data_IF_624795811846
#
_entry.id   IF_624795811846
#
_cell.length_a   1.000
_cell.length_b   1.000
_cell.length_c   1.000
_cell.angle_alpha   90.00
_cell.angle_beta   90.00
_cell.angle_gamma   90.00
#
_symmetry.space_group_name_H-M   'P 1'
#
loop_
_entity.id
_entity.type
_entity.pdbx_description
1 polymer ?
#
# COMPACT_ATOMS: atom_id res chain seq x y z
N UNK A 1 69.77 -20.82 -43.41
CA UNK A 1 68.63 -19.32 -43.07
C UNK A 1 66.93 -19.57 -43.46
N UNK A 2 66.38 -19.94 -42.58
CA UNK A 2 65.38 -18.96 -41.63
C UNK A 2 64.47 -18.37 -42.49
N UNK A 3 63.06 -18.61 -42.75
CA UNK A 3 61.98 -17.84 -42.46
C UNK A 3 60.48 -18.44 -43.13
N UNK A 4 59.53 -18.47 -42.78
CA UNK A 4 59.19 -18.13 -41.87
C UNK A 4 57.78 -18.60 -41.71
N UNK A 5 56.60 -19.35 -41.03
CA UNK A 5 54.91 -19.72 -41.19
C UNK A 5 54.42 -18.68 -40.53
N UNK A 6 53.39 -18.54 -40.64
CA UNK A 6 52.18 -18.39 -40.14
C UNK A 6 51.45 -16.80 -40.52
N UNK A 7 50.57 -16.94 -41.37
CA UNK A 7 49.64 -15.69 -41.47
C UNK A 7 48.77 -15.99 -40.49
N UNK A 8 48.89 -14.62 -39.40
CA UNK A 8 48.52 -14.15 -38.33
C UNK A 8 46.85 -13.66 -38.86
N UNK A 9 45.76 -14.45 -37.75
CA UNK A 9 44.43 -14.25 -37.99
C UNK A 9 44.67 -12.81 -37.43
N UNK A 10 43.49 -12.06 -38.19
CA UNK A 10 43.28 -11.04 -37.47
C UNK A 10 41.91 -10.58 -37.99
N UNK A 11 40.40 -10.43 -36.87
CA UNK A 11 39.22 -9.82 -36.62
C UNK A 11 38.25 -11.08 -36.66
N UNK A 12 38.00 -10.60 -35.45
CA UNK A 12 36.97 -10.60 -34.29
C UNK A 12 37.37 -10.09 -33.05
N UNK A 13 37.26 -8.36 -32.96
CA UNK A 13 37.25 -7.95 -31.94
C UNK A 13 36.32 -7.73 -31.91
N UNK A 14 35.31 -8.73 -31.45
CA UNK A 14 33.70 -8.27 -31.22
C UNK A 14 33.56 -7.48 -29.38
N UNK A 15 33.22 -6.02 -30.20
CA UNK A 15 33.20 -5.67 -28.81
C UNK A 15 31.78 -6.09 -27.75
N UNK A 16 32.63 -6.88 -26.75
CA UNK A 16 31.56 -6.69 -25.51
C UNK A 16 31.26 -5.18 -25.13
N UNK A 17 30.27 -4.49 -26.40
CA UNK A 17 28.96 -4.35 -25.45
C UNK A 17 28.67 -5.24 -23.91
N UNK A 18 28.73 -4.45 -22.81
CA UNK A 18 27.97 -4.84 -21.69
C UNK A 18 26.76 -5.04 -22.13
N UNK A 19 26.21 -6.46 -21.65
CA UNK A 19 24.69 -6.63 -22.07
C UNK A 19 24.15 -6.16 -21.30
N UNK A 20 23.43 -4.63 -21.46
CA UNK A 20 22.55 -4.16 -20.29
C UNK A 20 21.40 -4.89 -20.39
N UNK A 21 21.05 -5.44 -19.17
CA UNK A 21 20.24 -6.35 -19.23
C UNK A 21 18.84 -6.28 -19.56
N UNK A 22 18.18 -6.19 -20.68
CA UNK A 22 16.92 -5.59 -20.93
C UNK A 22 15.76 -6.25 -19.83
N UNK A 23 15.13 -5.43 -18.92
CA UNK A 23 13.84 -6.04 -18.40
C UNK A 23 12.90 -6.38 -19.05
N UNK A 24 12.12 -7.41 -18.49
CA UNK A 24 11.00 -8.48 -18.86
C UNK A 24 9.62 -7.54 -18.22
N UNK A 25 8.93 -7.01 -18.78
CA UNK A 25 7.72 -6.67 -18.11
C UNK A 25 6.44 -7.99 -18.64
N UNK A 26 5.69 -7.92 -17.09
CA UNK A 26 4.88 -8.90 -17.08
C UNK A 26 3.31 -7.87 -16.45
N UNK A 27 2.22 -8.75 -17.02
CA UNK A 27 1.01 -7.19 -17.09
C UNK A 27 -0.04 -8.15 -16.33
N UNK A 28 -0.55 -8.02 -15.06
CA UNK A 28 -1.68 -9.10 -14.62
C UNK A 28 -3.18 -7.97 -15.37
N UNK A 29 -4.14 -7.63 -14.48
CA UNK A 29 -5.44 -6.96 -14.54
C UNK A 29 -5.54 -6.15 -15.37
N UNK A 30 -6.00 -5.16 -16.42
CA UNK A 30 -6.09 -3.96 -16.56
C UNK A 30 -7.73 -3.99 -16.61
N UNK A 31 -7.80 -2.99 -15.94
CA UNK A 31 -9.39 -2.24 -16.22
C UNK A 31 -9.50 -0.60 -16.96
N UNK A 32 -10.60 -1.29 -17.84
CA UNK A 32 -10.42 0.28 -18.74
C UNK A 32 -11.43 1.37 -18.46
N UNK A 33 -11.62 2.28 -18.38
CA UNK A 33 -12.22 3.33 -18.13
C UNK A 33 -13.27 4.27 -19.11
N UNK A 34 -12.53 4.09 -20.55
CA UNK A 34 -12.98 4.98 -21.61
C UNK A 34 -14.40 4.96 -21.73
N UNK A 35 -15.17 4.34 -21.40
CA UNK A 35 -16.60 4.23 -21.73
C UNK A 35 -17.51 5.10 -20.17
N UNK A 36 -16.71 4.99 -19.05
CA UNK A 36 -17.19 5.29 -18.14
C UNK A 36 -17.20 6.71 -17.65
N UNK A 37 -15.81 7.37 -18.46
CA UNK A 37 -15.46 8.41 -18.15
C UNK A 37 -15.38 9.48 -19.25
N UNK A 38 -15.76 8.57 -20.25
CA UNK A 38 -15.85 9.23 -21.87
C UNK A 38 -14.74 9.77 -22.06
N UNK A 39 -13.32 9.32 -21.88
CA UNK A 39 -12.06 9.85 -22.41
C UNK A 39 -11.14 8.69 -22.58
N UNK A 40 -10.98 8.40 -24.29
CA UNK A 40 -10.21 7.56 -24.66
C UNK A 40 -8.87 7.39 -23.94
N UNK A 41 -8.64 5.34 -23.71
CA UNK A 41 -6.94 5.41 -23.48
C UNK A 41 -6.84 5.59 -22.15
N UNK A 42 -7.99 6.01 -20.76
CA UNK A 42 -8.24 5.70 -19.63
C UNK A 42 -8.39 4.71 -19.06
N UNK A 43 -7.45 3.96 -18.44
CA UNK A 43 -6.75 2.41 -18.21
C UNK A 43 -6.01 2.82 -17.05
N UNK A 44 -6.01 0.89 -15.90
CA UNK A 44 -5.30 1.04 -15.00
C UNK A 44 -5.15 -0.21 -14.85
N UNK A 45 -3.23 -0.85 -14.69
CA UNK A 45 -2.89 -1.95 -14.58
C UNK A 45 -2.18 -2.50 -13.42
N UNK A 46 -1.76 -3.70 -13.12
CA UNK A 46 -0.95 -4.03 -12.48
C UNK A 46 0.45 -4.06 -13.36
N UNK A 47 1.29 -5.00 -12.58
CA UNK A 47 2.91 -5.09 -13.53
C UNK A 47 3.65 -5.75 -12.90
N UNK A 48 4.42 -6.35 -12.76
CA UNK A 48 5.98 -6.95 -12.89
C UNK A 48 7.13 -6.71 -13.60
N UNK A 49 8.43 -6.17 -12.90
CA UNK A 49 9.22 -6.01 -13.88
C UNK A 49 10.30 -7.36 -13.46
N UNK A 50 10.70 -7.96 -14.67
CA UNK A 50 11.78 -8.90 -13.78
C UNK A 50 13.07 -9.06 -14.73
N UNK A 51 14.28 -9.88 -14.12
CA UNK A 51 15.22 -9.96 -15.31
C UNK A 51 15.18 -10.61 -16.99
N UNK A 52 15.27 -10.15 -17.91
CA UNK A 52 15.15 -10.70 -19.25
C UNK A 52 15.40 -12.26 -18.55
N UNK A 53 15.59 -13.00 -18.43
CA UNK A 53 16.39 -14.31 -17.87
C UNK A 53 15.88 -14.34 -16.73
N UNK A 54 14.38 -14.35 -16.63
CA UNK A 54 14.23 -14.55 -15.16
C UNK A 54 14.63 -16.31 -14.55
N UNK A 55 14.76 -16.35 -13.77
CA UNK A 55 15.24 -17.63 -12.86
C UNK A 55 13.96 -18.21 -11.73
N UNK A 56 13.54 -18.87 -11.77
CA UNK A 56 12.62 -19.51 -10.65
C UNK A 56 13.42 -19.29 -9.50
N UNK A 57 12.53 -18.17 -8.53
CA UNK A 57 12.85 -18.23 -6.68
C UNK A 57 14.17 -17.00 -7.26
N UNK A 58 14.14 -16.34 -8.32
CA UNK A 58 14.48 -14.88 -7.73
C UNK A 58 13.52 -13.79 -8.30
N UNK A 59 13.53 -12.98 -7.04
CA UNK A 59 12.85 -12.00 -7.09
C UNK A 59 11.98 -10.83 -8.12
N UNK A 60 11.09 -10.48 -8.42
CA UNK A 60 10.85 -9.13 -9.57
C UNK A 60 11.78 -8.17 -8.85
N UNK A 61 12.07 -7.40 -9.65
CA UNK A 61 13.10 -6.03 -9.47
C UNK A 61 12.00 -5.10 -9.56
N UNK A 62 10.71 -5.28 -9.93
CA UNK A 62 10.41 -4.44 -9.11
C UNK A 62 8.69 -4.59 -9.76
N UNK A 63 7.19 -4.62 -8.35
CA UNK A 63 6.02 -4.29 -8.77
C UNK A 63 5.63 -3.36 -8.57
N UNK A 64 4.06 -2.78 -9.26
CA UNK A 64 3.13 -2.17 -9.22
C UNK A 64 2.01 -2.07 -9.91
N UNK A 65 1.40 -1.02 -9.96
CA UNK A 65 0.27 -0.31 -10.79
C UNK A 65 1.08 1.02 -11.71
N UNK A 66 -0.03 0.81 -13.17
CA UNK A 66 0.42 1.29 -13.87
C UNK A 66 -0.84 2.46 -14.33
N UNK A 67 -0.90 3.58 -14.26
CA UNK A 67 -1.99 3.92 -14.96
C UNK A 67 -1.70 5.41 -15.95
N UNK A 68 -3.07 5.36 -16.95
CA UNK A 68 -2.75 6.41 -18.31
C UNK A 68 -3.08 7.35 -17.54
N UNK A 69 -1.91 8.02 -18.51
CA UNK A 69 -2.20 9.72 -18.13
C UNK A 69 -3.99 9.95 -18.50
N UNK A 70 -4.31 9.52 -19.15
CA UNK A 70 -5.84 10.03 -19.52
C UNK A 70 -6.85 9.58 -18.46
N UNK A 71 -6.36 8.10 -17.30
CA UNK A 71 -7.43 8.02 -16.49
C UNK A 71 -6.60 9.29 -15.18
N UNK A 72 -5.41 9.36 -15.37
CA UNK A 72 -4.92 10.57 -14.05
C UNK A 72 -5.34 11.60 -13.80
N UNK A 73 -5.18 12.42 -15.17
CA UNK A 73 -6.09 13.57 -15.32
C UNK A 73 -7.49 13.74 -15.07
N UNK A 74 -8.46 12.77 -15.53
CA UNK A 74 -9.84 13.01 -15.56
C UNK A 74 -10.56 11.91 -14.20
N UNK A 75 -9.35 11.57 -13.38
CA UNK A 75 -9.95 10.76 -12.43
C UNK A 75 -10.66 11.17 -11.46
N UNK A 76 -11.18 12.67 -11.50
CA UNK A 76 -12.15 13.21 -10.64
C UNK A 76 -13.56 12.95 -11.37
N UNK A 77 -13.62 12.26 -12.63
CA UNK A 77 -14.78 11.95 -13.73
C UNK A 77 -14.96 10.71 -13.35
N UNK A 78 -14.32 9.84 -12.54
CA UNK A 78 -14.42 8.22 -12.04
C UNK A 78 -15.98 8.70 -11.40
N UNK A 79 -17.46 8.12 -11.92
CA UNK A 79 -18.37 8.08 -10.53
C UNK A 79 -18.29 7.10 -9.63
N UNK A 80 -18.50 8.64 -8.31
CA UNK A 80 -17.93 7.84 -6.87
C UNK A 80 -19.20 6.78 -6.94
N UNK A 81 -17.82 5.57 -5.88
CA UNK A 81 -18.57 4.37 -5.63
C UNK A 81 -18.96 4.44 -3.71
N UNK A 82 -20.17 4.66 -3.71
CA UNK A 82 -20.92 4.74 -2.65
C UNK A 82 -20.55 3.47 -1.93
N UNK A 83 -19.34 2.99 -1.14
CA UNK A 83 -19.38 1.61 -0.54
C UNK A 83 -20.51 1.89 0.66
N UNK A 84 -21.54 1.12 0.57
CA UNK A 84 -22.86 0.34 1.22
C UNK A 84 -22.42 0.11 2.65
N UNK A 85 -21.67 1.26 3.19
CA UNK A 85 -21.83 0.21 5.19
C UNK A 85 -22.89 0.04 5.58
N UNK A 86 -22.85 -1.10 6.29
CA UNK A 86 -24.34 -0.77 7.11
C UNK A 86 -24.60 0.29 7.85
N UNK A 87 -25.77 0.76 8.02
CA UNK A 87 -26.09 2.34 9.34
C UNK A 87 -25.66 1.62 10.59
N UNK A 88 -25.32 2.58 11.11
CA UNK A 88 -25.30 3.70 11.26
C UNK A 88 -23.95 4.46 10.60
N UNK A 89 -23.32 3.70 9.86
CA UNK A 89 -21.83 4.47 8.84
C UNK A 89 -22.31 4.73 8.00
N UNK A 90 -22.43 6.15 7.75
CA UNK A 90 -22.28 6.54 5.76
C UNK A 90 -20.62 7.19 6.22
N UNK A 91 -19.79 6.23 5.45
CA UNK A 91 -18.41 6.91 4.58
C UNK A 91 -19.06 7.50 3.67
N UNK A 92 -19.06 8.73 3.36
CA UNK A 92 -19.41 9.09 2.02
C UNK A 92 -18.03 9.54 2.07
N UNK A 93 -16.85 8.81 1.26
CA UNK A 93 -15.48 8.87 0.28
C UNK A 93 -16.07 9.03 -1.00
N UNK A 94 -15.48 10.65 -1.00
CA UNK A 94 -15.51 10.82 -2.07
C UNK A 94 -14.22 10.36 -3.23
N UNK A 95 -15.03 9.35 -3.59
CA UNK A 95 -14.19 8.62 -4.47
C UNK A 95 -14.28 7.50 -5.00
N UNK A 96 -13.43 6.55 -5.85
CA UNK A 96 -13.32 4.98 -6.30
C UNK A 96 -12.46 4.19 -5.58
N UNK A 97 -12.71 2.66 -5.76
CA UNK A 97 -12.19 1.87 -5.17
C UNK A 97 -11.86 0.65 -6.27
N UNK A 98 -10.53 0.24 -6.96
CA UNK A 98 -10.71 -0.74 -7.76
C UNK A 98 -9.23 -1.87 -6.94
N UNK A 99 -10.16 -3.17 -7.25
CA UNK A 99 -9.30 -4.45 -6.48
C UNK A 99 -8.51 -4.92 -8.15
N UNK A 100 -7.39 -4.86 -8.55
CA UNK A 100 -6.63 -5.63 -9.58
C UNK A 100 -5.89 -7.08 -9.09
N UNK A 101 -5.82 -7.66 -9.66
CA UNK A 101 -5.42 -9.09 -9.55
C UNK A 101 -3.75 -8.99 -10.70
N UNK A 102 -2.85 -9.10 -9.56
CA UNK A 102 -1.31 -9.25 -10.09
C UNK A 102 -1.08 -10.21 -11.21
N UNK A 103 0.09 -9.73 -11.73
CA UNK A 103 0.75 -11.21 -12.37
C UNK A 103 0.68 -12.72 -12.13
N UNK A 104 0.39 -13.83 -12.80
CA UNK A 104 0.08 -15.02 -12.38
C UNK A 104 1.70 -15.61 -11.42
N UNK A 105 2.49 -14.75 -11.76
CA UNK A 105 4.03 -15.47 -10.65
C UNK A 105 4.27 -14.65 -9.74
N UNK A 106 3.41 -15.17 -8.71
CA UNK A 106 3.47 -15.05 -7.44
C UNK A 106 4.77 -15.38 -6.46
N UNK A 107 5.14 -16.50 -7.46
CA UNK A 107 6.60 -16.71 -6.71
C UNK A 107 7.67 -15.90 -7.39
N UNK A 108 7.48 -14.56 -7.98
CA UNK A 108 8.68 -13.56 -8.03
C UNK A 108 8.30 -12.29 -7.21
N UNK A 109 6.84 -11.92 -6.63
CA UNK A 109 6.22 -11.10 -5.73
C UNK A 109 5.32 -12.11 -4.82
N UNK A 110 5.09 -11.80 -3.38
CA UNK A 110 4.12 -11.98 -2.62
C UNK A 110 2.94 -11.39 -2.14
N UNK A 111 2.85 -10.74 -3.39
CA UNK A 111 1.23 -9.87 -3.03
C UNK A 111 0.07 -10.92 -4.11
N UNK A 112 -0.88 -10.77 -3.61
CA UNK A 112 -1.77 -11.41 -4.25
C UNK A 112 -2.73 -10.53 -4.79
N UNK A 113 -2.83 -9.11 -4.52
CA UNK A 113 -3.94 -8.13 -5.44
C UNK A 113 -3.20 -6.85 -5.11
N UNK A 114 -3.70 -6.13 -5.61
CA UNK A 114 -3.25 -4.66 -5.09
C UNK A 114 -4.83 -3.99 -5.56
N UNK A 115 -4.95 -2.66 -4.46
CA UNK A 115 -6.36 -2.11 -4.31
C UNK A 115 -5.71 -0.86 -4.54
N UNK A 116 -6.49 0.19 -5.30
CA UNK A 116 -6.33 1.36 -5.68
C UNK A 116 -7.47 2.19 -5.25
N UNK A 117 -7.25 3.25 -4.30
CA UNK A 117 -8.69 4.09 -4.00
C UNK A 117 -7.99 5.14 -4.27
N UNK A 118 -8.85 6.41 -5.03
CA UNK A 118 -8.95 7.73 -5.11
C UNK A 118 -10.11 8.56 -3.99
N UNK A 119 -9.27 8.93 -2.89
CA UNK A 119 -10.34 10.09 -2.14
C UNK A 119 -10.02 11.54 -2.43
N UNK A 120 -11.28 11.95 -3.51
CA UNK A 120 -11.49 13.33 -3.73
C UNK A 120 -11.81 13.71 -2.51
N UNK A 121 -10.96 15.04 -1.61
CA UNK A 121 -11.66 15.71 -1.02
C UNK A 121 -10.23 15.09 0.43
N UNK A 122 -9.88 13.52 0.49
CA UNK A 122 -9.46 12.76 1.14
C UNK A 122 -10.14 12.37 2.01
N UNK A 123 -9.90 11.29 3.33
CA UNK A 123 -10.23 10.31 4.17
C UNK A 123 -9.92 10.58 5.76
N UNK A 124 -10.65 9.94 6.74
CA UNK A 124 -10.14 10.23 8.09
C UNK A 124 -8.75 10.61 8.07
N UNK A 125 -8.75 11.35 9.19
CA UNK A 125 -7.27 12.12 9.94
C UNK A 125 -7.50 13.31 9.40
N UNK A 126 -8.36 14.49 9.51
CA UNK A 126 -8.58 15.12 8.98
C UNK A 126 -7.43 16.34 9.66
N UNK A 127 -6.54 17.15 8.40
CA UNK A 127 -5.94 17.71 8.77
C UNK A 127 -4.54 17.32 7.76
N UNK A 128 -4.54 15.94 8.06
CA UNK A 128 -3.43 15.24 7.80
C UNK A 128 -3.87 14.41 6.14
N UNK A 129 -4.32 13.84 5.57
CA UNK A 129 -5.17 12.96 5.08
C UNK A 129 -6.20 13.74 4.14
N UNK A 130 -6.22 15.16 4.05
CA UNK A 130 -7.72 15.85 3.53
C UNK A 130 -7.43 16.73 2.43
N UNK A 131 -6.81 15.99 1.37
CA UNK A 131 -6.67 16.42 -0.11
C UNK A 131 -6.67 15.34 -0.77
N UNK A 132 -6.91 15.52 -2.07
CA UNK A 132 -7.21 14.61 -3.64
C UNK A 132 -5.58 13.60 -3.46
N UNK A 133 -5.94 12.50 -3.14
CA UNK A 133 -4.96 11.65 -3.20
C UNK A 133 -5.26 9.91 -3.56
N UNK A 134 -4.21 9.54 -3.59
CA UNK A 134 -4.34 7.91 -3.85
C UNK A 134 -3.96 7.27 -2.86
N UNK A 135 -4.35 6.04 -2.52
CA UNK A 135 -4.05 5.43 -1.58
C UNK A 135 -3.73 4.27 -2.24
N UNK A 136 -2.81 3.15 -2.60
CA UNK A 136 -1.97 2.10 -3.25
C UNK A 136 -1.87 0.44 -2.15
N UNK A 137 -2.73 -0.39 -2.08
CA UNK A 137 -2.54 -1.37 -0.86
C UNK A 137 -1.76 -2.77 -2.13
N UNK A 138 -1.14 -2.93 -1.80
CA UNK A 138 -0.50 -4.23 -1.92
C UNK A 138 -0.24 -5.69 -0.97
N UNK A 139 -1.36 -6.13 -0.89
CA UNK A 139 -1.74 -7.05 0.04
C UNK A 139 -0.93 -8.02 -0.21
N UNK A 140 -0.79 -8.83 1.12
CA UNK A 140 -0.28 -10.27 1.06
C UNK A 140 -1.46 -11.46 1.04
N UNK A 141 -2.69 -11.15 1.49
CA UNK A 141 -3.48 -11.63 1.83
C UNK A 141 -4.16 -12.54 0.96
N UNK A 142 -4.40 -13.73 1.00
CA UNK A 142 -5.17 -14.33 0.12
C UNK A 142 -6.55 -14.03 0.15
N UNK A 143 -7.27 -14.14 -0.38
CA UNK A 143 -9.33 -13.69 -0.83
C UNK A 143 -10.28 -13.96 0.77
N UNK A 144 -9.74 -15.43 1.28
CA UNK A 144 -10.54 -15.86 2.34
C UNK A 144 -9.96 -14.74 3.70
N UNK A 145 -9.17 -14.49 3.47
CA UNK A 145 -8.70 -13.78 4.94
C UNK A 145 -9.14 -12.44 4.84
N UNK A 146 -9.39 -11.69 3.25
CA UNK A 146 -9.57 -10.31 3.30
C UNK A 146 -11.41 -10.10 3.37
N UNK A 147 -11.92 -11.88 2.64
CA UNK A 147 -13.61 -11.90 3.03
C UNK A 147 -13.78 -11.61 4.81
N UNK A 148 -12.82 -11.98 5.49
CA UNK A 148 -12.95 -11.63 6.86
C UNK A 148 -12.45 -10.45 7.38
N UNK A 149 -11.48 -9.58 6.73
CA UNK A 149 -11.41 -8.25 6.92
C UNK A 149 -13.00 -7.34 6.66
N UNK A 150 -13.16 -7.98 4.98
CA UNK A 150 -14.42 -7.00 5.21
C UNK A 150 -15.95 -7.20 5.29
N UNK A 151 -16.19 -8.30 5.43
CA UNK A 151 -17.12 -8.34 6.43
C UNK A 151 -17.29 -8.40 7.97
N UNK A 152 -16.90 -7.42 8.29
CA UNK A 152 -16.88 -6.69 9.31
C UNK A 152 -18.69 -6.60 9.63
N UNK A 153 -19.10 -7.98 10.29
CA UNK A 153 -20.74 -8.05 10.71
C UNK A 153 -20.95 -7.33 11.76
N UNK A 154 -22.04 -6.32 11.40
CA UNK A 154 -22.08 -5.06 12.75
C UNK A 154 -22.67 -5.81 13.50
N UNK A 155 -22.63 -5.50 15.12
CA UNK A 155 -23.34 -6.15 16.10
C UNK A 155 -24.23 -5.06 16.69
N UNK A 156 -25.81 -5.13 16.73
CA UNK A 156 -26.44 -3.90 17.42
C UNK A 156 -24.69 -3.14 18.73
N UNK A 157 -24.44 -3.99 19.44
CA UNK A 157 -23.64 -3.42 20.70
C UNK A 157 -22.08 -3.88 20.67
N UNK A 158 -21.25 -3.45 19.03
CA UNK A 158 -20.23 -3.56 18.72
C UNK A 158 -19.49 -1.63 18.98
N UNK A 159 -18.07 -2.29 19.79
CA UNK A 159 -17.25 -1.42 19.88
C UNK A 159 -16.87 -0.63 18.47
N UNK A 160 -16.99 0.87 17.82
CA UNK A 160 -16.32 1.23 16.81
C UNK A 160 -17.29 0.98 15.68
N UNK A 161 -17.96 1.71 14.69
CA UNK A 161 -18.67 1.48 13.81
C UNK A 161 -19.22 0.16 13.77
N UNK A 162 -20.36 -0.10 14.95
CA UNK A 162 -20.89 -1.23 15.38
C UNK A 162 -19.86 -2.55 15.14
N UNK A 163 -18.49 -2.58 15.01
CA UNK A 163 -18.30 -3.94 14.50
C UNK A 163 -17.91 -4.58 15.98
N UNK A 164 -18.09 -6.18 16.17
CA UNK A 164 -18.74 -7.13 17.28
C UNK A 164 -16.89 -6.95 17.83
N UNK A 165 -17.33 -7.56 19.04
CA UNK A 165 -15.60 -6.95 20.57
C UNK A 165 -14.49 -8.10 20.00
N UNK A 166 -15.28 -9.23 19.35
CA UNK A 166 -14.02 -10.18 18.65
C UNK A 166 -13.30 -9.88 17.35
N UNK A 167 -14.13 -9.53 16.82
CA UNK A 167 -13.95 -8.50 15.71
C UNK A 167 -12.56 -7.61 16.10
N UNK A 168 -13.24 -6.52 16.97
CA UNK A 168 -12.36 -5.27 17.73
C UNK A 168 -11.39 -5.38 18.03
N UNK A 169 -11.27 -6.65 18.91
CA UNK A 169 -9.59 -7.17 19.62
C UNK A 169 -9.01 -7.70 18.60
N UNK A 170 -9.45 -8.37 17.54
CA UNK A 170 -8.86 -8.70 16.09
C UNK A 170 -8.12 -7.35 15.64
N UNK A 171 -8.75 -6.42 15.06
CA UNK A 171 -8.29 -5.45 14.29
C UNK A 171 -7.00 -5.04 15.23
N UNK A 172 -7.31 -4.49 16.83
CA UNK A 172 -6.26 -4.37 17.19
C UNK A 172 -5.16 -4.89 17.77
N UNK A 173 -5.40 -6.79 17.35
CA UNK A 173 -4.52 -7.37 18.21
C UNK A 173 -3.19 -6.76 17.99
N UNK A 174 -1.92 -6.77 19.24
CA UNK A 174 -0.89 -6.27 18.80
C UNK A 174 -0.12 -7.08 18.04
N UNK A 175 0.90 -6.24 17.54
CA UNK A 175 1.94 -7.27 17.11
C UNK A 175 3.31 -7.67 17.85
N UNK A 176 4.14 -8.52 17.42
CA UNK A 176 5.03 -9.13 18.21
C UNK A 176 6.59 -8.00 17.88
N UNK A 177 7.29 -7.58 18.90
CA UNK A 177 7.93 -6.19 18.48
C UNK A 177 8.80 -6.27 18.01
N UNK A 178 8.91 -7.12 17.21
CA UNK A 178 9.98 -7.27 15.73
C UNK A 178 9.29 -7.93 14.86
N UNK A 179 8.04 -8.12 14.71
CA UNK A 179 7.53 -7.64 13.59
C UNK A 179 6.32 -6.26 13.74
N UNK A 180 6.91 -5.32 14.56
CA UNK A 180 6.35 -3.56 14.34
C UNK A 180 7.26 -2.86 13.56
N UNK A 181 6.97 -2.30 12.04
CA UNK A 181 7.37 -1.45 11.22
C UNK A 181 8.50 -0.71 12.41
N UNK A 182 9.88 -0.44 12.82
CA UNK A 182 10.79 0.79 13.52
C UNK A 182 10.40 2.14 13.45
N UNK A 183 9.42 2.72 12.61
CA UNK A 183 9.68 4.28 12.34
C UNK A 183 8.04 4.23 12.64
N UNK A 184 6.65 3.05 12.68
CA UNK A 184 5.78 3.48 12.74
C UNK A 184 4.89 3.50 13.91
N UNK A 185 3.90 3.59 14.07
CA UNK A 185 2.86 3.73 15.46
C UNK A 185 1.25 3.37 15.12
N UNK A 186 1.00 2.44 15.67
CA UNK A 186 -0.70 2.19 15.85
C UNK A 186 -1.49 3.63 16.47
N UNK A 187 -2.28 4.31 16.27
CA UNK A 187 -3.28 5.52 16.12
C UNK A 187 -4.09 4.85 16.88
N UNK A 188 -4.78 3.61 17.19
CA UNK A 188 -6.08 3.41 17.36
C UNK A 188 -7.26 3.08 16.36
N UNK A 189 -7.02 3.65 14.81
CA UNK A 189 -8.09 3.76 13.74
C UNK A 189 -8.30 2.08 13.36
N UNK A 190 -9.31 2.31 13.12
CA UNK A 190 -10.16 0.99 12.52
C UNK A 190 -10.50 1.38 11.50
N UNK A 191 -10.05 1.12 9.82
CA UNK A 191 -10.28 0.93 8.74
C UNK A 191 -11.03 0.23 7.95
N UNK A 192 -12.32 -0.16 7.33
CA UNK A 192 -13.44 -0.87 6.92
C UNK A 192 -12.45 -1.73 5.69
N UNK A 193 -12.50 -2.97 6.13
CA UNK A 193 -11.93 -4.23 5.18
C UNK A 193 -10.26 -3.47 5.09
N UNK A 194 -9.62 -2.70 5.79
CA UNK A 194 -8.33 -2.52 6.04
C UNK A 194 -7.52 -3.14 7.69
N UNK A 195 -8.60 -2.80 8.73
CA UNK A 195 -8.09 -3.40 9.92
C UNK A 195 -7.25 -2.12 10.52
N UNK A 196 -6.21 -2.23 11.08
CA UNK A 196 -5.72 -1.41 11.47
C UNK A 196 -4.28 -0.46 11.03
N UNK A 197 -4.20 0.55 10.87
CA UNK A 197 -3.40 0.90 10.49
C UNK A 197 -2.28 1.53 11.28
N UNK A 198 -0.76 1.40 10.83
CA UNK A 198 0.18 2.03 11.11
C UNK A 198 1.15 3.34 10.46
N UNK A 199 1.12 4.45 11.50
CA UNK A 199 1.74 5.44 10.75
C UNK A 199 2.65 5.87 10.86
N UNK A 200 3.55 6.31 10.08
CA UNK A 200 4.70 6.82 10.61
C UNK A 200 4.81 8.60 11.04
N UNK A 201 4.34 8.60 12.29
CA UNK A 201 4.05 10.22 13.08
C UNK A 201 4.73 11.26 12.91
N UNK A 202 6.48 10.74 12.74
CA UNK A 202 7.76 11.38 12.15
C UNK A 202 7.54 12.30 10.78
N UNK A 203 6.77 11.50 9.89
CA UNK A 203 6.27 12.12 8.78
C UNK A 203 5.81 13.93 8.86
N UNK A 204 6.16 14.26 7.88
CA UNK A 204 5.93 15.99 7.43
C UNK A 204 4.21 16.16 7.53
N UNK A 205 3.42 15.33 7.08
CA UNK A 205 2.17 15.02 7.67
C UNK A 205 1.35 14.94 8.48
N UNK A 206 2.04 15.07 9.70
CA UNK A 206 1.67 14.83 11.43
C UNK A 206 2.38 16.20 11.78
N UNK A 207 3.30 16.72 11.29
CA UNK A 207 4.06 17.86 12.13
C UNK A 207 4.25 19.00 11.78
N UNK A 208 3.88 20.62 12.09
CA UNK A 208 3.68 21.78 12.06
C UNK A 208 5.29 22.13 10.86
N UNK A 209 4.87 23.07 9.80
CA UNK A 209 3.52 22.86 9.00
C UNK A 209 3.58 21.71 8.60
N UNK A 210 1.95 21.28 8.41
CA UNK A 210 1.36 19.99 8.04
C UNK A 210 1.34 19.91 6.62
N UNK A 211 2.32 18.75 5.87
CA UNK A 211 2.29 18.51 4.13
C UNK A 211 2.15 17.41 4.31
N UNK A 212 1.10 17.07 3.89
CA UNK A 212 0.88 15.30 2.79
C UNK A 212 1.53 15.78 0.93
N UNK A 213 2.40 15.18 1.16
CA UNK A 213 2.19 15.11 -0.43
C UNK A 213 2.64 13.40 -0.50
N UNK A 214 3.05 12.48 0.30
CA UNK A 214 3.25 11.34 0.05
C UNK A 214 3.48 10.53 1.78
N UNK A 215 3.04 9.31 1.46
CA UNK A 215 3.62 8.36 3.20
C UNK A 215 3.82 7.08 2.41
N UNK A 216 3.88 6.71 3.30
CA UNK A 216 3.56 4.75 3.59
C UNK A 216 3.33 4.21 4.77
N UNK A 217 2.13 3.46 5.02
CA UNK A 217 1.62 3.25 5.78
C UNK A 217 1.71 1.60 4.95
N UNK A 218 1.18 0.77 6.69
CA UNK A 218 1.31 -0.41 6.88
C UNK A 218 -0.28 -0.99 7.73
N UNK A 219 -0.53 -2.03 7.31
CA UNK A 219 -2.28 -2.47 7.63
C UNK A 219 -1.71 -3.65 8.19
N UNK A 220 -2.76 -3.95 9.47
CA UNK A 220 -2.07 -4.83 10.31
C UNK A 220 -3.85 -5.51 10.69
N UNK A 221 -3.71 -6.75 10.91
CA UNK A 221 -5.36 -7.38 11.42
C UNK A 221 -4.29 -9.19 11.69
N UNK A 222 -5.10 -9.17 13.02
CA UNK A 222 -4.70 -10.47 13.72
C UNK A 222 -3.35 -10.64 14.07
N UNK A 223 -2.87 -9.50 14.67
CA UNK A 223 -1.41 -9.51 15.39
C UNK A 223 -0.29 -9.90 14.15
N UNK A 224 -0.75 -9.07 12.56
CA UNK A 224 0.10 -9.37 11.45
C UNK A 224 -0.17 -8.44 10.68
N UNK A 225 0.75 -7.79 10.09
CA UNK A 225 1.11 -6.81 8.83
C UNK A 225 0.51 -7.81 7.60
N UNK A 226 -0.41 -7.18 7.04
CA UNK A 226 -1.09 -7.76 5.82
C UNK A 226 -1.03 -7.08 4.65
N UNK A 227 -0.83 -5.75 4.57
CA UNK A 227 -0.25 -4.94 3.82
C UNK A 227 0.83 -3.73 3.92
N UNK A 228 1.18 -3.15 2.58
CA UNK A 228 1.77 -2.08 2.51
C UNK A 228 1.23 -1.09 1.38
N UNK A 229 0.87 0.35 2.05
CA UNK A 229 0.15 1.30 1.33
C UNK A 229 0.62 2.35 0.62
N UNK A 230 1.74 2.63 -0.26
CA UNK A 230 2.40 3.86 -0.33
C UNK A 230 0.73 4.62 -0.73
N UNK A 231 0.73 6.06 -0.32
CA UNK A 231 0.09 6.98 -0.64
C UNK A 231 0.36 8.19 -0.85
N UNK A 232 0.01 8.86 -1.96
CA UNK A 232 0.53 10.41 -2.41
C UNK A 232 -0.95 10.97 -2.84
N UNK A 233 -0.79 12.46 -2.87
CA UNK A 233 -1.37 13.86 -3.12
C UNK A 233 -1.12 14.03 -4.81
N UNK A 234 -2.34 13.53 -5.61
CA UNK A 234 -2.86 14.20 -6.51
C UNK A 234 -1.92 15.84 -6.65
N UNK A 235 -1.78 16.46 -6.03
CA UNK A 235 -1.23 18.13 -5.89
C UNK A 235 0.70 17.46 -6.29
N UNK A 236 0.40 16.73 -5.61
CA UNK A 236 2.25 16.90 -5.53
C UNK A 236 2.68 15.59 -6.86
N UNK A 237 2.20 14.57 -7.32
CA UNK A 237 2.40 13.90 -7.97
C UNK A 237 2.19 14.62 -9.76
N UNK A 238 1.61 15.75 -9.40
CA UNK A 238 1.49 16.35 -10.67
C UNK A 238 2.60 17.52 -10.61
N UNK A 239 3.57 17.42 -9.26
CA UNK A 239 4.56 18.12 -9.52
C UNK A 239 5.79 18.20 -10.29
N UNK A 240 6.49 19.07 -10.69
CA UNK A 240 7.92 18.85 -11.67
C UNK A 240 8.78 17.84 -10.66
N UNK A 241 8.85 17.71 -9.44
CA UNK A 241 9.69 16.85 -8.90
C UNK A 241 8.76 15.17 -9.09
N UNK A 242 8.19 15.23 -9.63
CA UNK A 242 7.54 13.76 -9.93
C UNK A 242 7.39 13.84 -11.62
N UNK A 243 7.29 14.67 -12.31
CA UNK A 243 6.69 14.61 -13.94
C UNK A 243 7.61 15.62 -14.39
N UNK A 244 8.80 16.60 -14.01
CA UNK A 244 9.48 17.02 -14.75
C UNK A 244 10.46 16.15 -15.94
N UNK A 245 10.93 17.35 -16.95
CA UNK A 245 11.75 16.51 -17.93
C UNK A 245 12.67 16.33 -17.24
N UNK A 246 13.21 14.86 -17.44
CA UNK A 246 14.32 14.02 -16.90
C UNK A 246 13.97 13.24 -15.49
N UNK A 247 12.86 13.12 -15.23
CA UNK A 247 12.64 12.57 -13.82
C UNK A 247 12.57 11.31 -14.27
N UNK A 248 13.51 10.79 -13.16
CA UNK A 248 13.60 9.30 -13.43
C UNK A 248 12.36 8.35 -12.23
N UNK A 249 11.41 8.87 -11.91
CA UNK A 249 10.55 8.83 -10.77
C UNK A 249 11.40 9.30 -9.60
N UNK A 250 10.79 9.33 -8.30
CA UNK A 250 11.08 9.72 -7.31
C UNK A 250 10.77 8.16 -6.11
N UNK A 251 11.90 7.92 -5.53
CA UNK A 251 12.24 6.66 -4.77
C UNK A 251 12.13 6.87 -3.17
N UNK A 252 11.63 6.52 -2.46
CA UNK A 252 11.90 6.30 -0.97
C UNK A 252 12.19 4.67 -0.27
N UNK A 253 12.81 4.50 0.63
CA UNK A 253 13.48 3.70 1.63
C UNK A 253 12.05 3.08 2.26
N UNK A 254 11.46 2.30 2.34
CA UNK A 254 10.24 1.87 3.22
C UNK A 254 11.50 0.73 4.76
N UNK A 255 11.12 0.69 6.14
CA UNK A 255 11.06 0.44 7.08
C UNK A 255 10.55 -0.67 7.22
N UNK A 256 11.01 -1.45 6.98
CA UNK A 256 10.48 -2.86 6.95
C UNK A 256 10.64 -3.62 8.51
N UNK A 257 9.56 -4.32 9.13
CA UNK A 257 9.53 -5.34 9.91
C UNK A 257 10.56 -5.68 10.18
N UNK A 258 11.24 -6.20 11.37
CA UNK A 258 12.56 -7.16 11.32
C UNK A 258 12.25 -8.67 10.85
N UNK A 259 10.82 -9.03 10.84
CA UNK A 259 10.48 -10.06 10.92
C UNK A 259 8.83 -10.15 10.26
N UNK A 260 8.59 -11.11 9.27
CA UNK A 260 7.08 -11.47 9.22
C UNK A 260 7.11 -12.93 9.40
N UNK A 261 5.38 -13.00 9.30
CA UNK A 261 4.82 -14.38 10.05
C UNK A 261 5.33 -15.65 9.33
N UNK A 262 5.20 -15.33 7.53
CA UNK A 262 5.60 -16.18 6.50
C UNK A 262 6.76 -16.04 5.72
N UNK A 263 6.87 -17.00 4.74
CA UNK A 263 7.95 -16.35 3.88
C UNK A 263 7.78 -15.52 2.20
N UNK A 264 8.04 -14.40 2.80
CA UNK A 264 7.34 -13.61 1.37
C UNK A 264 8.64 -13.02 1.06
N UNK A 265 8.47 -12.15 -0.34
CA UNK A 265 9.20 -10.95 -0.97
C UNK A 265 8.55 -9.51 -0.32
N UNK A 266 9.49 -8.94 0.41
CA UNK A 266 9.34 -7.29 0.87
C UNK A 266 10.28 -6.03 -0.05
N UNK A 267 9.61 -5.42 0.02
CA UNK A 267 10.06 -4.50 -1.33
C UNK A 267 11.23 -3.36 -0.10
N UNK A 268 12.25 -3.15 -0.35
CA UNK A 268 12.88 -2.01 0.23
C UNK A 268 12.95 -0.76 -0.09
N UNK A 269 12.32 -0.18 -1.19
CA UNK A 269 11.65 0.82 -2.11
C UNK A 269 10.23 1.03 -2.16
N UNK A 270 9.91 2.57 -2.07
CA UNK A 270 8.78 2.75 -2.97
C UNK A 270 8.91 3.73 -3.70
N UNK A 271 7.76 4.01 -4.79
CA UNK A 271 8.27 4.86 -5.53
C UNK A 271 7.36 5.44 -6.38
N UNK A 272 7.25 6.75 -6.67
CA UNK A 272 6.20 7.37 -8.24
C UNK A 272 7.29 7.63 -9.74
N UNK A 273 6.93 6.88 -10.73
CA UNK A 273 7.47 7.25 -11.86
C UNK A 273 6.11 7.79 -12.82
N UNK A 274 6.74 8.95 -13.60
CA UNK A 274 6.31 9.57 -14.52
C UNK A 274 6.44 8.73 -15.60
N UNK A 275 6.26 7.72 -16.45
CA UNK A 275 6.71 7.23 -17.69
C UNK A 275 6.64 7.41 -19.10
N UNK A 276 7.77 8.63 -19.65
CA UNK A 276 7.43 8.94 -20.99
C UNK A 276 6.16 9.56 -21.07
N UNK A 277 6.00 10.76 -19.83
CA UNK A 277 4.82 11.41 -20.08
C UNK A 277 3.51 10.96 -20.48
N UNK A 278 3.35 8.83 -20.14
CA UNK A 278 1.87 8.93 -20.80
C UNK A 278 1.20 8.16 -19.85
N UNK A 279 2.39 7.10 -18.77
CA UNK A 279 1.76 6.85 -17.72
C UNK A 279 2.32 6.81 -16.28
N UNK A 280 1.32 7.37 -15.52
CA UNK A 280 1.89 7.16 -13.77
C UNK A 280 2.11 5.71 -13.28
N UNK A 281 3.06 5.53 -12.57
CA UNK A 281 3.30 4.41 -11.76
C UNK A 281 3.89 4.85 -9.90
N UNK A 282 3.12 3.52 -9.04
CA UNK A 282 3.07 3.82 -8.13
C UNK A 282 3.69 2.14 -7.80
N UNK A 283 5.27 2.23 -7.09
CA UNK A 283 6.25 1.16 -8.02
C UNK A 283 7.12 0.65 -6.27
N UNK A 284 6.94 -0.57 -6.36
CA UNK A 284 7.53 -1.24 -5.06
C UNK A 284 8.52 -2.21 -5.68
N UNK A 285 10.01 -1.97 -5.17
CA UNK A 285 11.05 -2.38 -5.69
C UNK A 285 12.30 -2.61 -4.98
N UNK A 286 13.41 -3.51 -4.90
CA UNK A 286 14.49 -3.83 -4.35
C UNK A 286 14.09 -5.22 -3.60
N UNK A 287 12.84 -5.77 -4.10
CA UNK A 287 12.24 -7.36 -3.61
C UNK A 287 13.17 -7.62 -2.74
N UNK A 288 13.27 -8.01 -1.58
CA UNK A 288 14.32 -9.29 -0.99
C UNK A 288 13.08 -10.20 -0.20
N UNK A 289 13.39 -11.14 0.27
CA UNK A 289 13.14 -12.14 0.76
C UNK A 289 13.18 -11.70 2.46
N UNK A 290 12.03 -11.53 2.84
CA UNK A 290 12.05 -11.26 4.38
C UNK A 290 12.52 -12.42 5.32
N UNK A 291 12.98 -11.87 6.48
CA UNK A 291 13.49 -12.88 7.89
C UNK A 291 11.95 -13.32 8.34
N UNK A 292 11.82 -14.78 8.37
CA UNK A 292 10.26 -15.48 8.76
C UNK A 292 10.81 -15.74 10.61
N UNK A 293 9.91 -15.04 10.73
CA UNK A 293 10.18 -15.45 12.72
C UNK A 293 8.96 -14.62 13.60
N UNK A 294 8.08 -13.82 12.90
CA UNK A 294 7.16 -13.12 13.56
C UNK A 294 6.04 -14.31 14.48
N UNK A 295 6.66 -14.06 15.29
CA UNK A 295 6.14 -15.41 16.94
C UNK A 295 6.81 -14.36 18.08
N UNK A 296 5.71 -14.44 19.19
CA UNK A 296 5.74 -13.34 20.47
C UNK A 296 6.68 -14.04 20.93
N UNK A 297 8.01 -12.89 21.05
CA UNK A 297 9.35 -13.28 22.43
C UNK A 297 8.89 -12.42 23.46
N UNK A 298 9.12 -13.20 24.78
CA UNK A 298 8.73 -12.50 25.60
C UNK A 298 9.73 -11.15 26.16
N UNK A 299 10.92 -11.59 26.06
CA UNK A 299 11.94 -10.32 25.96
C UNK A 299 12.15 -9.01 25.29
N UNK A 300 11.23 -9.13 24.19
CA UNK A 300 11.03 -8.01 23.52
C UNK A 300 9.66 -7.40 23.40
N UNK A 301 8.47 -8.28 23.93
CA UNK A 301 7.58 -8.07 24.28
C UNK A 301 6.22 -7.94 23.33
N UNK A 302 5.36 -7.15 23.56
CA UNK A 302 4.37 -6.52 22.06
C UNK A 302 4.66 -5.17 21.74
N UNK A 303 3.94 -4.43 20.55
CA UNK A 303 3.98 -3.51 20.18
C UNK A 303 2.65 -3.32 19.40
N UNK A 304 2.25 -2.12 19.70
CA UNK A 304 0.92 -1.43 19.29
C UNK A 304 0.12 -1.78 21.11
N UNK A 305 -1.24 -1.28 20.52
CA UNK A 305 -2.04 -1.45 21.59
C UNK A 305 -3.29 -1.92 21.34
N UNK A 306 -4.31 -2.77 22.51
CA UNK A 306 -5.54 -2.95 21.97
C UNK A 306 -5.89 -1.19 22.98
N UNK A 307 -6.91 -0.42 22.24
CA UNK A 307 -7.68 0.66 22.78
C UNK A 307 -8.78 -0.15 23.62
N UNK A 308 -8.99 0.55 24.94
CA UNK A 308 -10.00 -0.27 26.02
C UNK A 308 -11.21 -0.08 25.57
N UNK A 309 -12.35 -0.71 25.59
CA UNK A 309 -13.73 -1.07 24.89
C UNK A 309 -13.93 -0.19 26.13
N UNK A 310 -14.75 0.75 25.54
CA UNK A 310 -15.58 1.74 26.11
C UNK A 310 -14.79 3.10 27.11
N UNK A 311 -13.55 3.48 26.41
CA UNK A 311 -12.67 4.25 27.18
C UNK A 311 -12.39 5.08 25.87
N UNK A 312 -12.98 6.77 26.39
CA UNK A 312 -12.05 7.39 24.93
C UNK A 312 -10.46 7.61 25.07
N UNK A 313 -10.37 7.02 23.90
CA UNK A 313 -8.40 7.63 23.34
C UNK A 313 -8.40 8.65 23.17
N UNK A 314 -8.25 9.01 24.18
CA UNK A 314 -7.25 10.19 23.85
C UNK A 314 -6.39 10.28 23.58
N UNK A 315 -5.63 10.10 22.76
CA UNK A 315 -4.20 10.18 22.23
C UNK A 315 -4.21 11.88 22.17
N UNK A 316 -3.32 12.63 23.17
CA UNK A 316 -3.26 13.67 22.73
C UNK A 316 -2.27 14.08 21.52
N UNK A 317 -2.36 13.63 20.33
CA UNK A 317 -1.93 13.89 19.39
C UNK A 317 -3.14 15.24 18.72
N UNK A 318 -2.69 16.88 18.81
CA UNK A 318 -3.59 17.80 18.19
C UNK A 318 -4.12 17.41 17.36
N UNK A 319 -5.18 16.74 16.81
CA UNK A 319 -5.99 16.73 15.67
C UNK A 319 -7.22 17.16 16.09
N UNK A 320 -8.14 18.13 15.54
CA UNK A 320 -8.95 18.19 15.40
C UNK A 320 -9.68 17.14 15.63
N UNK A 321 -10.85 17.02 16.78
CA UNK A 321 -11.98 15.63 16.95
C UNK A 321 -12.65 15.01 15.50
N UNK A 322 -11.35 14.34 14.85
CA UNK A 322 -12.05 13.80 13.65
C UNK A 322 -12.20 11.87 14.05
N UNK A 323 -13.31 11.74 14.29
CA UNK A 323 -13.72 10.15 14.29
C UNK A 323 -12.70 9.05 14.72
N UNK A 324 -11.86 9.21 15.52
CA UNK A 324 -11.81 8.06 16.22
C UNK A 324 -13.04 7.89 16.75
N UNK A 325 -13.10 6.70 16.70
CA UNK A 325 -15.11 5.67 17.27
C UNK A 325 -15.36 7.15 18.33
N UNK A 326 -16.45 7.88 17.57
CA UNK A 326 -17.20 8.20 18.57
C UNK A 326 -17.41 7.64 19.70
N UNK A 327 -17.40 7.61 21.13
CA UNK A 327 -18.19 6.81 22.17
C UNK A 327 -19.11 6.73 22.18
N UNK A 328 -20.46 6.15 22.78
CA UNK A 328 -21.34 6.60 23.62
C UNK A 328 -20.96 6.72 24.84
N UNK A 329 -21.54 7.74 25.40
CA UNK A 329 -21.34 8.26 26.94
C UNK A 329 -21.52 6.89 27.66
N UNK A 330 -21.03 7.00 28.90
CA UNK A 330 -21.54 5.83 30.09
C UNK A 330 -22.57 5.01 30.19
N UNK A 331 -23.61 6.11 30.22
CA UNK A 331 -25.45 5.93 30.85
C UNK A 331 -25.93 5.39 30.10
N UNK A 332 -25.73 4.58 29.05
CA UNK A 332 -26.91 3.19 27.97
C UNK A 332 -26.80 2.11 28.16
N UNK A 333 -25.72 1.42 28.99
CA UNK A 333 -25.33 0.26 29.06
C UNK A 333 -26.68 -0.20 30.26
N UNK A 334 -27.48 -0.97 30.10
CA UNK A 334 -28.00 -2.10 30.90
C UNK A 334 -27.11 -3.46 30.63
N UNK A 335 -26.56 -4.07 31.34
CA UNK A 335 -26.44 -5.65 30.44
C UNK A 335 -27.69 -6.49 30.61
N UNK A 336 -27.60 -7.05 29.44
CA UNK A 336 -28.58 -7.90 28.87
C UNK A 336 -28.57 -9.38 29.73
N UNK A 337 -29.67 -9.64 30.35
CA UNK A 337 -29.88 -10.58 31.26
C UNK A 337 -29.51 -12.06 30.70
#
# INVERSE_FOLDING_TARGET
MARSALVLALMACVALLPSGTLAKFWYGEKKDYDTIIGVRGAWVRTYMETEKVWTRGRPAKAVGVEMSKALFDNIEKVPRQQMTVPPPINFNLDGFEVILAMPDQQQAHSFSKVRINYNKGGHPLAGVYDVDHFDVHFDWDPQPVWDTMFNLTTGPDGPCEGVTPDKYSRVFEPLPKQCFPPDHTQAGQLEWGHGSHLFPLKAPEFNPPRRFNQTLIFGTWGGQVRFVEPMAATSWLKSKAVTGPGSKGVFFSIANPAYYPDDRYVAGRYGYIWSNQKTLKFELRSMRRAAVGCKYNPRLGWAGFRPPIGTPNTVEVTFSPVELCPFPTPDTWKPAA
#
